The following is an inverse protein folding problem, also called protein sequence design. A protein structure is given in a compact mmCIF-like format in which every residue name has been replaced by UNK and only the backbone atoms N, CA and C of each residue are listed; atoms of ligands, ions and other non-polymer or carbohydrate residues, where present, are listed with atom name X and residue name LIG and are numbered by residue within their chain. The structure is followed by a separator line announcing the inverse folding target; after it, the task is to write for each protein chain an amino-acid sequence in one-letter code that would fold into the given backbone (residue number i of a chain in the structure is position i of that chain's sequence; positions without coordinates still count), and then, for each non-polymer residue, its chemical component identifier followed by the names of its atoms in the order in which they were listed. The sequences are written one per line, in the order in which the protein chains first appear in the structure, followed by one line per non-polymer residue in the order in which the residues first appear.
data_IF_027375564279
#
_entry.id   IF_027375564279
#
_cell.length_a   1.000
_cell.length_b   1.000
_cell.length_c   1.000
_cell.angle_alpha   90.00
_cell.angle_beta   90.00
_cell.angle_gamma   90.00
#
_symmetry.space_group_name_H-M   'P 1'
#
loop_
_entity.id
_entity.type
_entity.pdbx_description
1 polymer ?
#
# COMPACT_ATOMS: atom_id res chain seq x y z
N UNK A 1 -33.86 -7.85 12.70
CA UNK A 1 -32.60 -7.57 13.28
C UNK A 1 -32.17 -8.10 15.21
N UNK A 2 -32.81 -8.31 15.82
CA UNK A 2 -32.78 -8.10 17.17
C UNK A 2 -32.13 -9.42 17.10
N UNK A 3 -32.00 -10.31 16.16
CA UNK A 3 -31.84 -11.72 16.13
C UNK A 3 -30.41 -11.63 16.24
N UNK A 4 -29.23 -10.46 15.52
CA UNK A 4 -28.12 -10.07 15.50
C UNK A 4 -27.87 -9.71 16.67
N UNK A 5 -28.11 -9.41 17.78
CA UNK A 5 -27.30 -9.27 19.02
C UNK A 5 -25.96 -9.92 19.54
N UNK A 6 -25.12 -9.71 19.55
CA UNK A 6 -24.01 -10.17 20.24
C UNK A 6 -23.02 -10.76 18.47
N UNK A 7 -24.02 -10.66 17.72
CA UNK A 7 -22.98 -10.94 16.29
C UNK A 7 -22.20 -9.71 15.72
N UNK A 8 -21.48 -9.89 15.13
CA UNK A 8 -20.21 -8.79 14.18
C UNK A 8 -20.81 -8.28 12.85
N UNK A 9 -21.48 -7.23 12.93
CA UNK A 9 -21.81 -6.73 11.58
C UNK A 9 -20.96 -5.44 10.89
N UNK A 10 -20.88 -5.88 9.77
CA UNK A 10 -20.17 -4.66 9.05
C UNK A 10 -21.62 -3.72 8.33
N UNK A 11 -21.94 -2.46 8.02
CA UNK A 11 -23.19 -1.89 7.68
C UNK A 11 -21.84 -0.58 7.18
N UNK A 12 -22.38 -0.59 6.03
CA UNK A 12 -22.40 0.60 4.98
C UNK A 12 -23.09 1.54 4.95
N UNK A 13 -22.80 2.84 5.32
CA UNK A 13 -23.74 3.87 5.31
C UNK A 13 -23.28 4.95 4.32
N UNK A 14 -24.58 5.99 4.39
CA UNK A 14 -24.23 7.17 3.39
C UNK A 14 -22.74 8.12 4.08
N UNK A 15 -22.50 7.92 5.42
CA UNK A 15 -21.34 8.26 5.78
C UNK A 15 -19.92 7.64 5.98
N UNK A 16 -20.35 6.56 5.39
CA UNK A 16 -18.74 5.43 5.43
C UNK A 16 -19.25 4.22 5.99
N UNK A 17 -18.06 3.27 6.04
CA UNK A 17 -18.26 2.24 7.18
C UNK A 17 -18.51 1.98 8.25
N UNK A 18 -18.87 1.01 9.37
CA UNK A 18 -18.75 0.97 10.57
C UNK A 18 -19.04 -0.29 10.51
N UNK A 19 -17.81 -1.13 11.42
CA UNK A 19 -17.81 -2.91 11.56
C UNK A 19 -17.96 -2.76 13.39
N UNK A 20 -18.74 -3.48 14.19
CA UNK A 20 -18.60 -3.92 15.53
C UNK A 20 -19.67 -4.82 15.80
N UNK A 21 -19.73 -5.32 17.09
CA UNK A 21 -20.99 -6.16 17.83
C UNK A 21 -22.18 -5.36 18.17
N UNK A 22 -23.27 -5.69 17.38
CA UNK A 22 -24.68 -5.31 17.66
C UNK A 22 -25.10 -5.58 19.16
N UNK A 23 -25.48 -4.50 20.10
CA UNK A 23 -25.47 -5.15 21.00
C UNK A 23 -26.86 -4.39 21.46
N UNK A 24 -27.79 -3.34 20.85
CA UNK A 24 -29.32 -2.56 21.01
C UNK A 24 -29.53 -2.70 19.80
N UNK A 25 -30.78 -2.77 19.80
CA UNK A 25 -31.81 -2.45 18.41
C UNK A 25 -32.83 -1.62 19.19
N UNK A 26 -32.67 -0.09 18.99
CA UNK A 26 -34.02 1.01 19.17
C UNK A 26 -34.73 0.66 17.77
N UNK A 27 -35.97 0.00 18.28
CA UNK A 27 -36.75 0.10 16.36
C UNK A 27 -37.51 1.50 16.83
N UNK A 28 -37.63 2.32 18.00
CA UNK A 28 -38.67 3.36 18.51
C UNK A 28 -37.68 4.26 18.04
N UNK A 29 -36.60 4.43 17.95
CA UNK A 29 -35.60 5.68 17.87
C UNK A 29 -35.43 5.30 16.37
N UNK A 30 -35.45 4.29 15.36
CA UNK A 30 -34.86 4.16 14.21
C UNK A 30 -33.43 3.44 14.46
N UNK A 31 -32.51 3.35 15.65
CA UNK A 31 -30.89 3.37 15.81
C UNK A 31 -30.65 2.12 16.08
N UNK A 32 -29.54 1.63 15.95
CA UNK A 32 -29.26 0.36 16.52
C UNK A 32 -27.58 0.74 17.20
N UNK A 33 -27.13 0.30 18.67
CA UNK A 33 -25.76 0.33 18.98
C UNK A 33 -24.82 -0.31 18.25
N UNK A 34 -23.64 -0.23 18.18
CA UNK A 34 -22.54 -1.50 17.82
C UNK A 34 -21.60 -0.99 18.65
N UNK A 35 -21.07 -1.64 19.21
CA UNK A 35 -19.70 -2.10 20.02
C UNK A 35 -18.44 -2.32 19.37
N UNK A 36 -17.41 -1.23 19.21
CA UNK A 36 -16.41 -1.72 17.98
C UNK A 36 -15.11 -1.22 18.88
N UNK A 37 -14.11 -1.55 18.82
CA UNK A 37 -12.95 -1.33 19.65
C UNK A 37 -12.31 -0.31 20.38
N UNK A 38 -13.05 0.95 20.23
CA UNK A 38 -13.41 2.05 20.28
C UNK A 38 -14.15 2.48 21.24
N UNK A 39 -15.21 1.51 21.47
CA UNK A 39 -16.67 2.14 22.00
C UNK A 39 -17.88 1.65 21.76
N UNK A 40 -18.69 2.34 22.45
CA UNK A 40 -20.37 2.07 21.50
C UNK A 40 -20.51 3.37 20.67
N UNK A 41 -20.94 3.01 19.54
CA UNK A 41 -21.26 3.33 18.32
C UNK A 41 -23.00 3.96 17.75
N UNK A 42 -23.86 4.91 17.50
CA UNK A 42 -24.93 4.85 17.11
C UNK A 42 -24.64 4.65 15.56
N UNK A 43 -26.01 4.32 15.06
CA UNK A 43 -25.92 3.94 13.45
C UNK A 43 -27.73 3.66 13.18
N UNK A 44 -27.72 5.10 12.56
CA UNK A 44 -29.60 5.15 11.99
C UNK A 44 -29.56 3.98 10.87
N UNK A 45 -30.84 3.33 11.24
CA UNK A 45 -31.07 2.42 10.25
C UNK A 45 -31.55 3.32 8.61
N UNK A 46 -32.13 4.26 9.00
CA UNK A 46 -32.32 4.94 7.21
C UNK A 46 -30.91 5.41 6.79
N UNK A 47 -29.85 5.12 7.57
CA UNK A 47 -28.45 5.53 6.84
C UNK A 47 -27.87 4.15 6.57
N UNK A 48 -28.35 2.95 6.61
CA UNK A 48 -27.76 1.66 6.03
C UNK A 48 -28.13 1.54 4.81
N UNK A 49 -27.02 1.55 3.94
CA UNK A 49 -27.07 1.38 2.38
C UNK A 49 -27.25 -0.57 2.39
N UNK A 50 -25.95 -0.87 3.01
CA UNK A 50 -25.89 -2.54 3.22
C UNK A 50 -25.55 -3.01 4.68
N UNK A 51 -25.90 -4.38 4.74
CA UNK A 51 -25.34 -4.74 5.87
C UNK A 51 -24.96 -6.25 5.64
N UNK A 52 -24.10 -6.94 6.59
CA UNK A 52 -23.82 -8.01 6.22
C UNK A 52 -22.80 -8.34 7.25
N UNK A 53 -23.28 -9.86 7.94
CA UNK A 53 -23.29 -10.40 9.31
C UNK A 53 -21.86 -10.91 8.72
N UNK A 54 -20.40 -10.94 9.97
CA UNK A 54 -19.20 -11.11 9.73
C UNK A 54 -19.03 -12.23 10.20
N UNK A 55 -19.15 -13.78 9.52
CA UNK A 55 -18.54 -15.14 10.40
C UNK A 55 -17.45 -14.79 11.03
N UNK A 56 -17.04 -14.75 12.59
CA UNK A 56 -15.85 -14.91 13.09
C UNK A 56 -15.13 -16.27 13.04
N UNK A 57 -13.95 -16.32 12.52
CA UNK A 57 -13.40 -17.77 12.11
C UNK A 57 -13.16 -18.38 13.52
N UNK A 58 -14.22 -19.80 13.10
CA UNK A 58 -14.39 -20.89 14.51
C UNK A 58 -12.81 -21.07 15.03
N UNK A 59 -12.54 -21.28 16.97
CA UNK A 59 -11.42 -21.38 17.14
C UNK A 59 -11.57 -23.03 17.23
N UNK A 60 -9.94 -22.83 16.51
CA UNK A 60 -9.30 -24.06 16.14
C UNK A 60 -9.32 -24.68 17.78
N UNK A 61 -10.09 -25.93 18.29
CA UNK A 61 -9.62 -26.53 19.78
C UNK A 61 -8.53 -27.34 19.61
N UNK A 62 -7.12 -26.97 20.24
CA UNK A 62 -5.93 -27.76 20.98
C UNK A 62 -5.10 -26.54 21.36
N UNK A 63 -4.91 -26.40 22.55
CA UNK A 63 -3.59 -26.59 23.21
C UNK A 63 -4.17 -26.29 24.78
N UNK A 64 -4.91 -26.84 25.54
CA UNK A 64 -4.93 -27.27 27.11
C UNK A 64 -3.38 -27.93 27.71
N UNK A 65 -2.57 -27.21 28.70
CA UNK A 65 -1.36 -27.40 29.14
C UNK A 65 -0.99 -26.42 30.31
N UNK A 66 -1.83 -27.15 31.22
CA UNK A 66 -1.70 -26.55 32.67
C UNK A 66 -0.02 -26.99 33.04
N UNK A 67 0.60 -26.21 33.81
CA UNK A 67 1.73 -26.51 34.74
C UNK A 67 1.62 -27.75 35.68
N UNK A 68 3.13 -28.00 35.82
CA UNK A 68 3.76 -28.95 36.68
C UNK A 68 2.75 -29.43 38.38
N UNK A 69 2.55 -30.50 38.14
CA UNK A 69 3.60 -31.34 39.50
C UNK A 69 3.89 -32.82 39.82
N UNK A 70 4.75 -32.76 40.71
CA UNK A 70 4.32 -34.87 41.42
C UNK A 70 5.41 -35.41 40.38
N UNK A 71 6.33 -36.18 41.10
CA UNK A 71 6.83 -37.55 41.42
C UNK A 71 5.87 -38.69 41.31
N UNK A 72 6.41 -39.89 41.02
CA UNK A 72 6.50 -40.90 41.43
C UNK A 72 7.54 -42.01 40.49
N UNK A 73 7.56 -42.96 41.28
CA UNK A 73 8.74 -44.19 40.77
C UNK A 73 7.92 -45.54 40.16
N UNK A 74 8.60 -46.22 39.41
CA UNK A 74 8.43 -47.56 38.76
C UNK A 74 8.37 -47.63 37.76
N UNK A 75 8.39 -48.39 36.57
CA UNK A 75 9.61 -49.80 36.53
C UNK A 75 9.47 -50.51 35.18
N UNK A 76 10.53 -51.23 35.04
CA UNK A 76 10.27 -52.38 33.83
C UNK A 76 9.96 -52.80 32.94
N UNK A 77 10.99 -52.81 31.65
CA UNK A 77 11.38 -53.75 30.56
C UNK A 77 10.57 -54.04 29.47
N UNK A 78 11.01 -54.40 28.21
CA UNK A 78 10.93 -55.10 27.02
C UNK A 78 9.76 -55.29 26.71
N UNK A 79 9.58 -55.22 24.58
CA UNK A 79 9.08 -55.93 24.09
C UNK A 79 8.85 -55.46 22.39
N UNK A 80 10.05 -55.57 21.96
CA UNK A 80 9.76 -55.19 20.38
C UNK A 80 8.80 -56.15 19.84
N UNK A 81 7.54 -55.06 18.99
CA UNK A 81 7.57 -56.47 17.61
C UNK A 81 6.60 -55.39 16.59
N UNK A 82 7.07 -54.93 15.81
CA UNK A 82 6.14 -54.81 14.69
C UNK A 82 6.42 -56.39 13.58
N UNK A 83 5.09 -56.77 12.95
CA UNK A 83 5.25 -56.66 11.58
C UNK A 83 4.08 -56.32 10.50
N UNK A 84 4.24 -55.92 9.16
CA UNK A 84 3.74 -56.33 8.08
C UNK A 84 2.21 -55.48 7.84
N UNK A 85 2.12 -54.86 7.16
CA UNK A 85 2.20 -54.45 5.77
C UNK A 85 0.91 -55.62 5.54
N UNK A 86 -0.34 -55.15 4.94
CA UNK A 86 -1.10 -55.26 3.55
C UNK A 86 -1.14 -54.14 2.77
N UNK A 87 -0.79 -53.99 1.19
CA UNK A 87 -1.56 -53.44 0.26
C UNK A 87 -2.68 -53.58 -0.16
N UNK A 88 -3.23 -52.31 -0.30
CA UNK A 88 -4.45 -52.58 -1.59
C UNK A 88 -4.53 -51.16 -2.32
N UNK A 89 -4.06 -51.46 -3.16
CA UNK A 89 -4.03 -50.18 -4.66
C UNK A 89 -5.60 -49.81 -4.74
N UNK A 90 -6.26 -49.35 -4.60
CA UNK A 90 -7.46 -48.77 -5.61
C UNK A 90 -7.17 -46.94 -6.12
N UNK A 91 -6.69 -47.30 -7.44
CA UNK A 91 -6.37 -45.56 -8.29
C UNK A 91 -8.25 -45.39 -8.54
N UNK A 92 -7.95 -43.98 -8.48
CA UNK A 92 -9.63 -43.52 -9.15
C UNK A 92 -8.63 -42.14 -9.97
N UNK A 93 -9.28 -41.64 -11.15
CA UNK A 93 -8.62 -40.88 -11.59
C UNK A 93 -8.68 -39.22 -11.95
N UNK A 94 -7.57 -38.55 -11.58
CA UNK A 94 -7.33 -37.50 -12.39
C UNK A 94 -8.56 -37.21 -13.21
N UNK A 95 -9.21 -36.11 -13.57
CA UNK A 95 -9.88 -35.43 -14.63
C UNK A 95 -9.36 -34.02 -14.07
N UNK A 96 -8.45 -33.76 -15.17
CA UNK A 96 -8.08 -32.71 -16.31
C UNK A 96 -9.02 -31.96 -17.12
N UNK A 97 -9.37 -30.46 -17.04
CA UNK A 97 -8.92 -29.13 -17.87
C UNK A 97 -11.11 -29.39 -18.92
N UNK A 98 -11.23 -28.13 -18.66
CA UNK A 98 -10.55 -26.91 -19.15
C UNK A 98 -11.23 -25.55 -18.72
N UNK A 99 -10.71 -24.47 -19.14
CA UNK A 99 -10.77 -22.78 -19.19
C UNK A 99 -12.13 -22.63 -19.60
N UNK A 100 -13.46 -21.97 -19.47
CA UNK A 100 -14.48 -21.32 -20.28
C UNK A 100 -14.08 -19.97 -19.66
N UNK A 101 -13.81 -19.03 -20.29
CA UNK A 101 -13.79 -17.63 -20.34
C UNK A 101 -15.69 -16.95 -20.62
N UNK A 102 -15.83 -16.18 -19.55
CA UNK A 102 -16.86 -15.67 -19.98
C UNK A 102 -16.50 -14.22 -19.28
N UNK A 103 -16.59 -13.25 -20.10
CA UNK A 103 -16.43 -11.82 -20.15
C UNK A 103 -18.35 -11.19 -20.73
N UNK A 104 -18.49 -10.93 -19.49
CA UNK A 104 -19.52 -9.83 -19.29
C UNK A 104 -19.57 -8.47 -19.48
N UNK A 105 -19.17 -7.60 -20.57
CA UNK A 105 -18.37 -5.80 -20.73
C UNK A 105 -20.44 -5.76 -20.69
N UNK A 106 -20.26 -5.33 -19.98
CA UNK A 106 -21.55 -4.14 -19.81
C UNK A 106 -20.97 -2.49 -20.44
N UNK A 107 -21.35 -2.04 -21.24
CA UNK A 107 -21.29 -1.19 -22.17
C UNK A 107 -21.63 0.04 -21.97
N UNK A 108 -21.23 1.29 -21.19
CA UNK A 108 -21.91 2.34 -21.53
C UNK A 108 -21.26 3.72 -22.59
N UNK A 109 -22.20 3.73 -23.25
CA UNK A 109 -22.34 4.27 -24.81
C UNK A 109 -21.78 5.93 -24.72
N UNK A 110 -20.65 6.02 -25.39
CA UNK A 110 -20.01 7.17 -26.35
C UNK A 110 -21.75 8.04 -26.86
N UNK A 111 -21.58 9.34 -26.12
CA UNK A 111 -22.25 10.56 -27.04
C UNK A 111 -20.65 11.42 -27.90
N UNK A 112 -20.90 11.20 -29.10
CA UNK A 112 -20.19 11.82 -29.89
C UNK A 112 -20.02 13.10 -30.28
N UNK A 113 -18.88 13.80 -31.01
CA UNK A 113 -19.04 14.60 -31.45
C UNK A 113 -18.11 14.90 -32.53
N UNK A 114 -18.55 14.99 -33.55
CA UNK A 114 -17.41 14.95 -34.57
C UNK A 114 -17.37 15.96 -35.69
N UNK A 115 -15.27 15.70 -36.16
CA UNK A 115 -15.01 16.89 -37.03
C UNK A 115 -14.35 18.38 -36.42
N UNK A 116 -12.86 18.46 -36.83
CA UNK A 116 -12.70 18.60 -38.19
C UNK A 116 -10.88 18.49 -38.74
N UNK A 117 -10.54 17.93 -39.42
CA UNK A 117 -9.28 18.00 -39.89
C UNK A 117 -8.60 19.47 -40.26
N UNK A 118 -7.45 19.64 -40.10
CA UNK A 118 -6.53 20.50 -41.57
C UNK A 118 -4.95 20.15 -40.63
N UNK A 119 -4.63 19.78 -42.09
CA UNK A 119 -3.23 19.86 -42.46
C UNK A 119 -3.05 21.14 -42.71
N UNK A 120 -1.60 21.34 -42.24
CA UNK A 120 -0.82 21.93 -43.38
C UNK A 120 0.41 22.09 -42.73
N UNK A 121 1.27 21.67 -44.08
CA UNK A 121 2.92 21.15 -44.19
C UNK A 121 3.65 22.67 -44.04
N UNK A 122 5.34 22.44 -43.65
CA UNK A 122 6.02 23.38 -44.11
C UNK A 122 7.48 22.85 -43.43
N UNK A 123 8.16 22.44 -44.82
CA UNK A 123 9.17 22.22 -44.85
C UNK A 123 10.10 23.18 -44.98
N UNK A 124 11.62 22.78 -44.30
CA UNK A 124 13.24 23.27 -44.62
C UNK A 124 14.16 22.15 -44.35
N UNK A 125 15.08 22.18 -44.89
CA UNK A 125 15.96 21.36 -44.77
C UNK A 125 17.19 22.57 -44.75
N UNK A 126 18.13 22.70 -44.23
CA UNK A 126 19.02 22.67 -45.16
C UNK A 126 20.54 22.18 -43.93
N UNK A 127 21.68 21.18 -44.85
CA UNK A 127 22.48 20.48 -44.64
C UNK A 127 23.73 21.33 -43.70
N UNK A 128 25.12 20.84 -42.84
CA UNK A 128 25.97 21.29 -42.68
C UNK A 128 26.97 20.17 -42.06
N UNK A 129 27.77 19.41 -42.64
CA UNK A 129 28.61 18.27 -42.09
C UNK A 129 29.77 18.72 -41.52
N UNK A 130 30.17 18.11 -40.49
CA UNK A 130 31.83 18.69 -40.33
C UNK A 130 31.89 17.28 -39.24
N UNK A 131 32.83 16.27 -39.28
CA UNK A 131 33.53 15.33 -38.29
C UNK A 131 34.97 16.21 -37.56
N UNK A 132 34.97 15.13 -36.68
CA UNK A 132 36.41 15.84 -35.88
C UNK A 132 36.21 14.95 -34.77
N UNK A 133 37.98 14.23 -34.17
CA UNK A 133 38.26 13.24 -33.45
C UNK A 133 38.71 13.70 -31.95
N UNK A 134 38.30 12.66 -31.22
CA UNK A 134 39.07 11.80 -30.00
C UNK A 134 39.52 12.94 -29.01
N UNK A 135 39.08 11.83 -27.61
CA UNK A 135 40.28 11.70 -26.13
C UNK A 135 40.22 13.02 -25.19
N UNK A 136 40.27 12.26 -24.05
CA UNK A 136 40.89 12.49 -22.66
C UNK A 136 40.87 13.43 -21.80
N UNK A 137 40.31 13.71 -20.85
CA UNK A 137 40.48 14.61 -19.69
C UNK A 137 39.81 14.52 -18.54
N UNK A 138 40.24 13.66 -17.32
CA UNK A 138 39.81 13.77 -16.21
C UNK A 138 40.13 14.79 -15.23
N UNK A 139 39.40 15.96 -14.99
CA UNK A 139 40.47 16.94 -13.90
C UNK A 139 38.96 16.95 -13.07
N UNK A 140 39.20 16.32 -11.71
CA UNK A 140 38.10 17.13 -10.59
C UNK A 140 38.93 18.93 -10.33
N UNK A 141 38.20 19.39 -10.37
CA UNK A 141 38.01 21.08 -9.67
C UNK A 141 37.02 21.31 -9.15
N UNK A 142 37.60 21.72 -7.79
CA UNK A 142 35.93 22.62 -7.02
C UNK A 142 35.49 24.03 -7.41
N UNK A 143 35.05 24.21 -6.82
CA UNK A 143 34.60 25.80 -6.55
C UNK A 143 33.39 26.70 -7.72
N UNK A 144 32.17 27.11 -6.69
CA UNK A 144 31.73 28.44 -6.76
C UNK A 144 31.17 28.77 -8.40
N UNK A 145 29.79 28.26 -8.17
CA UNK A 145 28.65 29.31 -8.77
C UNK A 145 27.56 29.35 -7.87
N UNK A 146 27.49 31.17 -7.48
CA UNK A 146 26.25 31.00 -7.59
C UNK A 146 25.63 31.27 -8.50
N UNK A 147 23.95 31.17 -8.58
CA UNK A 147 23.46 31.11 -9.60
C UNK A 147 22.32 31.50 -8.84
N UNK A 148 21.74 32.42 -8.69
CA UNK A 148 20.67 33.43 -8.40
C UNK A 148 19.83 33.40 -10.40
N UNK A 149 19.34 32.30 -9.99
CA UNK A 149 18.40 32.01 -11.01
C UNK A 149 16.98 30.95 -10.63
N UNK A 150 15.79 32.00 -11.32
CA UNK A 150 14.51 31.73 -10.67
C UNK A 150 14.70 30.36 -11.42
N UNK A 151 14.11 29.45 -10.71
CA UNK A 151 13.58 27.83 -10.97
C UNK A 151 12.57 27.96 -11.50
N UNK A 152 12.60 27.68 -12.77
CA UNK A 152 11.05 27.58 -13.13
C UNK A 152 10.34 26.33 -12.79
N UNK A 153 9.54 26.23 -12.25
CA UNK A 153 7.93 25.70 -12.25
C UNK A 153 8.22 24.49 -12.59
N UNK A 154 8.20 23.25 -12.85
CA UNK A 154 8.28 22.30 -13.35
C UNK A 154 7.77 21.38 -12.93
N UNK A 155 7.63 21.13 -10.95
CA UNK A 155 6.35 20.52 -10.68
C UNK A 155 5.83 19.52 -11.01
N UNK A 156 5.70 18.52 -11.93
CA UNK A 156 3.63 17.66 -12.19
C UNK A 156 2.94 17.96 -11.61
N UNK A 157 2.61 19.29 -11.37
CA UNK A 157 1.12 19.60 -10.11
C UNK A 157 0.16 18.84 -10.84
N UNK A 158 -0.92 18.68 -10.69
CA UNK A 158 -2.21 18.09 -10.62
C UNK A 158 -3.39 18.09 -9.60
N UNK A 159 -4.45 17.94 -10.18
CA UNK A 159 -5.40 17.77 -9.24
C UNK A 159 -5.59 15.92 -8.64
N UNK A 160 -5.97 15.43 -7.88
CA UNK A 160 -6.09 14.12 -6.77
C UNK A 160 -6.61 13.07 -7.37
N UNK A 161 -7.67 13.45 -8.34
CA UNK A 161 -8.34 12.01 -9.32
C UNK A 161 -7.65 12.28 -10.26
N UNK A 162 -6.79 13.50 -10.94
CA UNK A 162 -5.54 12.98 -12.27
C UNK A 162 -4.59 12.42 -11.50
N UNK A 163 -4.18 11.84 -10.31
CA UNK A 163 -3.04 11.48 -9.89
C UNK A 163 -2.98 10.03 -9.86
N UNK A 164 -4.76 9.98 -9.41
CA UNK A 164 -4.57 8.01 -9.39
C UNK A 164 -5.08 7.78 -10.86
N UNK A 165 -6.05 8.44 -11.54
CA UNK A 165 -6.17 8.17 -13.05
C UNK A 165 -4.75 8.11 -14.19
N UNK A 166 -3.94 8.58 -13.45
CA UNK A 166 -2.31 8.09 -13.86
C UNK A 166 -1.27 7.44 -13.75
N UNK A 167 -1.89 6.99 -12.57
CA UNK A 167 -1.52 5.49 -12.10
C UNK A 167 -2.67 4.10 -12.83
N UNK A 168 -3.68 4.36 -13.35
CA UNK A 168 -4.32 3.49 -13.40
C UNK A 168 -4.03 3.23 -15.07
N UNK A 169 -3.94 4.65 -15.49
CA UNK A 169 -3.97 4.83 -17.43
C UNK A 169 -2.21 4.27 -17.64
N UNK A 170 -1.20 4.36 -16.53
CA UNK A 170 -0.01 4.02 -16.46
C UNK A 170 0.16 2.01 -16.88
N UNK A 171 -0.72 1.47 -15.72
CA UNK A 171 -0.56 0.18 -15.14
C UNK A 171 -1.43 -0.18 -16.31
N UNK A 172 -2.60 0.81 -17.11
CA UNK A 172 -3.39 -0.43 -18.49
C UNK A 172 -3.02 0.26 -19.69
N UNK A 173 -2.38 0.89 -20.03
CA UNK A 173 -1.81 1.65 -21.49
C UNK A 173 -0.62 1.70 -21.83
N UNK A 174 0.49 2.15 -20.87
CA UNK A 174 1.61 3.23 -21.16
C UNK A 174 3.03 2.42 -20.29
N UNK A 175 2.41 1.46 -19.45
CA UNK A 175 3.70 1.43 -18.35
C UNK A 175 4.23 2.15 -17.52
N UNK A 176 4.56 1.98 -16.69
CA UNK A 176 4.92 1.03 -16.23
C UNK A 176 3.55 -0.14 -15.75
N UNK A 177 3.98 -1.11 -15.57
CA UNK A 177 3.08 -2.11 -14.89
C UNK A 177 2.47 -2.21 -13.57
N UNK A 178 1.47 -2.03 -12.91
CA UNK A 178 1.78 -1.84 -11.38
C UNK A 178 2.87 -2.47 -10.45
N UNK A 179 3.16 -3.78 -11.06
CA UNK A 179 4.34 -4.18 -9.96
C UNK A 179 5.44 -3.57 -10.12
N UNK A 180 6.01 -3.24 -11.51
CA UNK A 180 7.01 -2.18 -11.76
C UNK A 180 7.35 -0.89 -11.13
N UNK A 181 6.21 0.10 -10.90
CA UNK A 181 5.24 0.91 -10.58
C UNK A 181 5.85 0.12 -8.87
N UNK A 182 5.15 -0.41 -8.48
CA UNK A 182 5.54 -1.03 -6.85
C UNK A 182 6.64 -0.87 -6.25
N UNK A 183 7.36 -1.60 -7.07
CA UNK A 183 9.23 -1.93 -7.23
C UNK A 183 10.24 -0.68 -7.58
N UNK A 184 9.84 0.18 -7.91
CA UNK A 184 10.60 1.16 -8.11
C UNK A 184 10.21 2.23 -7.49
N UNK A 185 8.85 2.67 -7.13
CA UNK A 185 8.20 3.07 -5.73
C UNK A 185 8.78 2.92 -4.44
N UNK A 186 9.12 1.39 -4.10
CA UNK A 186 9.52 0.96 -3.19
C UNK A 186 10.93 1.39 -2.64
N UNK A 187 11.43 1.02 -3.87
CA UNK A 187 13.05 1.21 -3.72
C UNK A 187 13.63 3.02 -3.74
N UNK A 188 12.92 3.80 -4.56
CA UNK A 188 13.29 5.42 -3.73
C UNK A 188 12.05 5.32 -2.09
N UNK A 189 11.27 4.68 -1.45
CA UNK A 189 11.18 5.14 -0.45
C UNK A 189 12.08 4.91 0.41
N UNK A 190 12.44 3.45 0.03
CA UNK A 190 13.80 2.98 0.90
C UNK A 190 15.09 3.99 0.70
N UNK A 191 14.83 4.76 -0.48
CA UNK A 191 16.25 5.54 0.11
C UNK A 191 15.95 6.79 0.76
N UNK A 192 14.94 7.51 0.61
CA UNK A 192 14.30 8.79 0.86
C UNK A 192 14.47 8.18 2.61
N UNK A 193 14.03 7.15 2.57
CA UNK A 193 13.90 6.65 4.57
C UNK A 193 14.94 6.76 5.27
N UNK A 194 16.08 6.22 4.54
CA UNK A 194 17.54 5.85 4.74
C UNK A 194 18.29 7.26 5.16
N UNK A 195 17.94 8.26 4.17
CA UNK A 195 18.47 9.45 4.30
C UNK A 195 18.12 10.31 5.68
N UNK A 196 16.88 9.87 6.33
CA UNK A 196 16.58 10.70 7.54
C UNK A 196 16.13 9.57 8.51
N UNK A 197 16.37 8.01 8.45
CA UNK A 197 16.18 7.00 9.79
C UNK A 197 16.73 5.87 9.49
N UNK A 198 18.03 6.42 8.92
CA UNK A 198 18.87 5.02 9.00
C UNK A 198 19.88 4.93 10.74
N UNK A 199 20.19 5.93 10.76
CA UNK A 199 20.93 6.31 11.86
C UNK A 199 19.90 5.48 13.12
N UNK A 200 18.41 5.51 12.88
CA UNK A 200 18.00 5.34 14.37
C UNK A 200 17.44 3.89 14.35
N UNK A 201 18.23 3.53 16.02
CA UNK A 201 17.62 2.43 16.07
C UNK A 201 16.37 2.30 16.42
N UNK A 202 15.65 2.86 16.36
CA UNK A 202 14.12 2.58 16.59
C UNK A 202 13.80 1.60 15.29
N UNK A 203 12.50 0.71 15.76
CA UNK A 203 12.13 -0.76 14.77
C UNK A 203 10.88 0.28 13.70
N UNK A 204 10.83 -0.37 12.94
CA UNK A 204 9.59 0.23 11.64
C UNK A 204 8.55 -0.92 11.80
N UNK A 205 7.72 -0.05 11.57
CA UNK A 205 5.83 -0.42 11.60
C UNK A 205 5.52 -0.17 10.67
N UNK A 206 5.01 -0.98 9.95
CA UNK A 206 4.97 -0.41 8.57
C UNK A 206 2.76 -0.99 8.71
N UNK A 207 2.03 -0.16 9.06
CA UNK A 207 0.88 -0.11 8.66
C UNK A 207 0.17 -0.02 7.00
N UNK A 208 -0.51 -1.19 7.11
CA UNK A 208 -1.10 -2.01 5.96
C UNK A 208 -2.57 -2.09 5.87
N UNK A 209 -3.54 -1.54 4.76
CA UNK A 209 -4.48 -1.29 4.75
C UNK A 209 -5.11 -1.23 3.48
N UNK A 210 -6.56 -1.59 2.95
CA UNK A 210 -6.36 -1.88 1.47
C UNK A 210 -5.54 -3.38 0.71
N UNK A 211 -6.42 -3.53 0.04
CA UNK A 211 -5.73 -4.32 -1.02
C UNK A 211 -5.33 -3.60 -2.36
N UNK A 212 -4.56 -1.55 -2.01
CA UNK A 212 -4.47 -1.34 -3.36
C UNK A 212 -2.29 -1.20 -3.70
N UNK A 213 -1.81 -0.28 -4.59
CA UNK A 213 -0.60 -0.43 -4.88
C UNK A 213 0.36 0.40 -3.79
N UNK A 214 -0.43 0.89 -3.10
CA UNK A 214 0.59 1.41 -1.67
C UNK A 214 0.49 0.34 -0.90
N UNK A 215 -0.09 -0.72 -0.06
CA UNK A 215 -0.02 -2.36 0.33
C UNK A 215 1.22 -2.39 -0.63
N UNK A 216 1.03 -2.70 -1.94
CA UNK A 216 2.03 -3.83 -2.57
C UNK A 216 3.49 -3.41 -2.14
N UNK A 217 3.64 -1.77 -2.31
CA UNK A 217 5.33 -0.93 -1.92
C UNK A 217 5.13 -0.84 -0.74
N UNK A 218 4.55 -1.11 0.16
CA UNK A 218 4.73 -1.57 1.95
C UNK A 218 5.18 -2.98 1.97
N UNK A 219 4.58 -3.92 1.58
CA UNK A 219 5.46 -5.36 1.65
C UNK A 219 6.90 -5.06 1.03
N UNK A 220 7.02 -4.35 -0.13
CA UNK A 220 8.18 -4.64 -0.37
C UNK A 220 9.39 -3.57 -0.08
N UNK A 221 8.87 -2.13 0.97
CA UNK A 221 9.70 -1.84 1.39
C UNK A 221 9.92 -2.18 3.00
N UNK A 222 9.07 -2.91 3.50
CA UNK A 222 9.21 -3.87 4.51
C UNK A 222 10.52 -4.62 4.55
N UNK A 223 10.40 -5.59 3.30
CA UNK A 223 11.53 -6.22 3.11
C UNK A 223 13.14 -5.82 2.85
N UNK A 224 13.12 -4.48 1.89
CA UNK A 224 14.11 -3.78 1.94
C UNK A 224 14.86 -3.16 3.10
N UNK A 225 14.11 -3.06 4.30
CA UNK A 225 14.19 -2.95 5.48
C UNK A 225 14.91 -4.00 6.02
N UNK A 226 14.00 -5.23 6.02
CA UNK A 226 14.92 -6.38 6.71
C UNK A 226 15.97 -6.91 6.13
N UNK A 227 16.31 -6.74 4.75
CA UNK A 227 17.45 -7.08 4.09
C UNK A 227 18.67 -6.23 4.53
N UNK A 228 18.35 -5.03 5.17
CA UNK A 228 19.49 -3.78 5.44
C UNK A 228 19.59 -3.98 7.27
N UNK A 229 18.64 -5.09 7.47
CA UNK A 229 19.17 -5.48 9.12
C UNK A 229 18.22 -4.34 9.68
N UNK A 230 17.26 -3.83 9.29
CA UNK A 230 16.40 -2.81 10.07
C UNK A 230 15.40 -3.73 10.68
N UNK A 231 15.06 -4.24 12.01
CA UNK A 231 13.62 -4.43 12.80
C UNK A 231 12.63 -4.02 12.03
N UNK A 232 11.79 -4.80 11.15
CA UNK A 232 10.67 -4.46 10.30
C UNK A 232 9.46 -5.27 10.71
N UNK A 233 8.09 -4.60 10.93
CA UNK A 233 6.94 -5.55 11.37
C UNK A 233 6.20 -4.79 10.49
N UNK A 234 5.01 -5.46 9.85
CA UNK A 234 4.11 -5.34 9.24
C UNK A 234 2.76 -5.44 10.64
N UNK A 235 2.04 -4.32 10.62
CA UNK A 235 0.37 -4.25 10.76
C UNK A 235 -0.29 -4.61 9.81
N UNK A 236 -0.91 -5.25 10.47
CA UNK A 236 -2.69 -5.86 8.69
C UNK A 236 -3.28 -6.95 9.59
N UNK A 237 -4.64 -6.50 9.33
CA UNK A 237 -5.62 -6.91 9.78
C UNK A 237 -6.83 -8.00 8.50
N UNK A 238 -5.92 -7.34 7.16
CA UNK A 238 -7.05 -7.82 6.44
C UNK A 238 -5.84 -9.08 5.27
N UNK A 239 -7.06 -9.98 4.65
CA UNK A 239 -6.34 -10.56 3.71
C UNK A 239 -6.62 -10.36 2.49
N UNK A 240 -5.25 -9.97 2.23
CA UNK A 240 -4.73 -9.11 0.65
C UNK A 240 -5.12 -10.48 -0.70
N UNK A 241 -5.54 -10.40 -1.49
CA UNK A 241 -5.57 -11.19 -3.32
C UNK A 241 -4.62 -10.95 -3.74
N UNK A 242 -4.94 -9.57 -3.92
CA UNK A 242 -3.59 -8.91 -5.07
C UNK A 242 -2.30 -8.91 -4.76
N UNK A 243 -2.20 -8.54 -3.16
CA UNK A 243 -1.19 -8.55 -2.75
C UNK A 243 -0.06 -9.42 -1.80
N UNK A 244 -1.14 -10.71 -2.18
CA UNK A 244 -0.74 -12.21 -1.63
C UNK A 244 0.83 -12.53 -1.87
N UNK A 245 1.80 -11.90 -3.09
CA UNK A 245 2.96 -12.33 -3.30
C UNK A 245 3.72 -11.86 -2.53
N UNK A 246 3.28 -10.20 -2.56
CA UNK A 246 4.63 -9.40 -1.76
C UNK A 246 4.59 -9.77 -0.49
N UNK A 247 3.50 -9.81 -0.18
CA UNK A 247 3.43 -10.68 1.56
C UNK A 247 3.72 -12.18 1.71
N UNK A 248 3.98 -12.64 0.73
CA UNK A 248 4.72 -13.59 0.85
C UNK A 248 6.66 -13.89 0.88
N UNK A 249 7.09 -12.58 -0.08
CA UNK A 249 7.69 -12.40 -0.28
C UNK A 249 8.38 -12.12 0.99
N UNK A 250 8.05 -11.22 1.66
CA UNK A 250 8.23 -10.30 3.19
C UNK A 250 8.29 -11.36 4.23
N UNK A 251 6.99 -12.23 4.31
CA UNK A 251 7.51 -13.11 5.01
C UNK A 251 8.45 -14.61 5.24
N UNK A 252 9.07 -14.80 3.60
CA UNK A 252 10.34 -15.96 3.22
C UNK A 252 11.12 -14.74 3.50
N UNK A 253 11.38 -13.34 3.57
CA UNK A 253 12.40 -12.74 4.65
C UNK A 253 12.82 -12.83 5.87
N UNK A 254 11.93 -13.41 6.57
CA UNK A 254 11.79 -13.03 7.89
C UNK A 254 10.96 -12.03 8.86
N UNK A 255 10.26 -11.73 8.03
CA UNK A 255 9.25 -10.80 8.14
C UNK A 255 8.03 -11.45 9.13
N UNK A 256 7.11 -10.18 9.98
CA UNK A 256 6.16 -10.87 10.96
C UNK A 256 4.72 -9.79 10.81
N UNK A 257 4.31 -10.37 10.36
CA UNK A 257 2.76 -9.89 10.03
C UNK A 257 2.01 -9.84 11.51
N UNK A 258 1.56 -8.53 12.14
CA UNK A 258 0.66 -8.48 13.22
C UNK A 258 -0.88 -8.03 13.30
N UNK A 259 -1.54 -8.29 13.99
CA UNK A 259 -2.60 -7.62 13.85
C UNK A 259 -2.33 -6.30 14.44
N UNK A 260 -1.89 -5.88 15.64
CA UNK A 260 -1.70 -4.60 16.66
C UNK A 260 -0.16 -4.30 16.34
N UNK A 261 -0.26 -3.07 16.90
CA UNK A 261 0.65 -2.26 17.27
C UNK A 261 1.60 -2.87 18.49
N UNK A 262 2.83 -2.92 18.31
CA UNK A 262 3.54 -3.11 19.33
C UNK A 262 3.67 -2.56 20.76
N UNK A 263 3.54 -1.39 20.29
CA UNK A 263 3.26 -0.34 21.58
C UNK A 263 4.56 0.39 21.96
N UNK A 264 5.75 -0.25 21.23
CA UNK A 264 7.20 0.57 21.30
C UNK A 264 7.51 1.31 20.34
N UNK A 265 8.65 2.39 21.08
CA UNK A 265 8.98 3.10 20.45
C UNK A 265 9.39 2.99 18.26
N UNK A 266 8.80 3.42 17.50
CA UNK A 266 8.99 2.55 16.47
C UNK A 266 8.66 3.80 15.22
N UNK A 267 9.48 3.65 13.81
CA UNK A 267 9.15 4.86 12.89
C UNK A 267 8.12 4.25 12.12
N UNK A 268 6.55 4.75 12.01
CA UNK A 268 5.79 4.64 11.36
C UNK A 268 5.30 4.47 9.93
N UNK A 269 5.68 3.80 8.95
CA UNK A 269 5.24 4.09 7.82
C UNK A 269 3.58 3.57 7.49
N UNK A 270 3.34 4.62 6.83
CA UNK A 270 1.49 3.86 6.34
C UNK A 270 1.38 3.84 4.80
N UNK A 271 1.17 2.54 4.10
CA UNK A 271 1.17 2.08 3.26
C UNK A 271 -0.10 1.68 2.87
N UNK A 272 -0.96 2.39 3.12
CA UNK A 272 -2.65 2.48 2.50
C UNK A 272 -3.07 3.71 1.92
N UNK A 273 -4.10 4.13 1.31
CA UNK A 273 -4.47 4.84 1.09
C UNK A 273 -5.23 5.49 1.96
N UNK A 274 -5.09 7.16 1.49
CA UNK A 274 -4.74 8.32 2.69
C UNK A 274 -6.32 8.49 3.10
N UNK A 275 -7.35 7.99 2.53
CA UNK A 275 -8.47 7.70 3.75
C UNK A 275 -8.78 6.60 4.51
N UNK A 276 -7.53 5.27 4.71
CA UNK A 276 -7.33 4.58 5.18
C UNK A 276 -6.49 4.97 7.20
N UNK A 277 -5.96 5.90 6.21
CA UNK A 277 -4.38 6.57 7.44
C UNK A 277 -5.41 6.85 8.50
N UNK A 278 -5.09 6.42 9.88
CA UNK A 278 -5.57 6.61 11.27
C UNK A 278 -5.30 8.38 11.72
N UNK A 279 -6.40 8.62 11.98
CA UNK A 279 -6.59 10.60 12.30
C UNK A 279 -5.78 10.96 13.64
N UNK A 280 -5.93 9.71 14.43
CA UNK A 280 -4.65 10.18 15.79
C UNK A 280 -3.65 9.95 15.61
N UNK A 281 -2.96 10.71 16.80
CA UNK A 281 -1.03 10.71 16.72
C UNK A 281 -1.27 9.62 17.45
N UNK A 282 0.22 8.67 17.00
CA UNK A 282 0.48 7.32 17.95
C UNK A 282 1.88 8.07 18.75
N UNK A 283 1.39 7.86 20.44
CA UNK A 283 2.11 8.67 20.70
C UNK A 283 3.34 7.66 21.39
N UNK A 284 3.80 6.69 20.56
CA UNK A 284 4.91 6.10 20.62
C UNK A 284 5.79 6.17 19.22
N UNK A 285 5.20 6.78 18.42
CA UNK A 285 6.18 7.14 17.37
C UNK A 285 7.53 7.63 17.43
N UNK A 286 8.48 7.71 16.54
CA UNK A 286 9.32 8.17 16.43
C UNK A 286 9.91 9.22 14.84
N UNK A 287 8.81 9.37 14.11
CA UNK A 287 8.88 9.46 12.54
C UNK A 287 7.89 9.02 11.82
N UNK A 288 7.63 9.53 10.68
CA UNK A 288 6.00 8.99 9.93
C UNK A 288 6.79 9.07 8.44
N UNK A 289 6.22 8.20 7.92
CA UNK A 289 6.25 7.84 6.14
C UNK A 289 5.29 7.73 5.52
N UNK A 290 4.88 8.61 4.87
CA UNK A 290 3.30 8.17 4.09
C UNK A 290 3.80 8.31 2.47
N UNK A 291 3.26 6.84 2.27
CA UNK A 291 3.22 6.42 0.88
C UNK A 291 2.37 6.91 0.30
N UNK A 292 1.43 7.51 0.61
CA UNK A 292 0.30 8.73 -0.29
C UNK A 292 -0.53 9.36 1.06
N UNK A 293 -0.53 10.58 0.78
CA UNK A 293 -0.08 11.60 2.04
C UNK A 293 -1.70 12.48 1.91
N UNK A 294 -1.92 12.47 3.80
CA UNK A 294 -2.94 12.84 4.04
C UNK A 294 -3.47 14.56 3.74
N UNK A 295 -4.65 14.28 3.17
CA UNK A 295 -5.14 15.41 2.71
C UNK A 295 -5.34 16.19 3.62
N UNK A 296 -5.04 16.25 5.18
CA UNK A 296 -5.44 16.95 6.18
C UNK A 296 -4.02 17.26 7.01
N UNK A 297 -4.48 17.77 7.94
CA UNK A 297 -3.11 18.60 9.02
C UNK A 297 -3.18 17.75 10.35
N UNK A 298 -2.55 16.69 10.20
CA UNK A 298 -2.19 15.41 11.31
C UNK A 298 -1.14 16.65 12.57
N UNK A 299 -1.22 17.03 13.53
CA UNK A 299 -0.11 17.66 14.48
C UNK A 299 0.12 16.55 14.97
N UNK A 300 1.46 16.15 14.85
CA UNK A 300 2.55 15.23 14.90
C UNK A 300 3.79 16.37 14.98
N UNK A 301 4.50 16.22 16.35
CA UNK A 301 5.54 16.53 16.85
C UNK A 301 6.79 15.92 16.08
N UNK A 302 7.34 14.77 15.60
CA UNK A 302 8.25 14.44 14.92
C UNK A 302 8.08 14.37 13.49
N UNK A 303 9.75 14.39 13.07
CA UNK A 303 9.45 14.08 11.69
C UNK A 303 8.82 13.25 10.46
N UNK A 304 8.04 13.78 9.65
CA UNK A 304 6.97 13.93 8.93
C UNK A 304 7.68 13.77 7.20
N UNK A 305 7.33 12.66 6.70
CA UNK A 305 7.94 12.52 5.12
C UNK A 305 6.61 12.32 4.22
N UNK A 306 5.91 13.02 3.37
CA UNK A 306 5.33 12.39 2.56
C UNK A 306 5.47 12.22 1.04
N UNK A 307 5.36 11.25 0.57
CA UNK A 307 5.61 10.78 -1.15
C UNK A 307 4.42 10.91 -1.64
N UNK A 308 4.89 11.42 -3.13
CA UNK A 308 3.97 11.63 -4.55
C UNK A 308 4.67 10.81 -5.43
N UNK A 309 3.85 10.15 -6.00
CA UNK A 309 4.52 9.13 -7.26
C UNK A 309 3.85 9.74 -8.90
N UNK A 310 4.86 10.18 -9.60
CA UNK A 310 4.58 10.40 -11.03
C UNK A 310 4.10 11.83 -11.19
N UNK A 311 3.33 12.40 -10.17
CA UNK A 311 2.66 13.31 -10.43
C UNK A 311 2.42 13.97 -8.95
N UNK A 312 1.96 15.18 -8.45
CA UNK A 312 2.25 15.96 -7.51
C UNK A 312 0.82 16.91 -7.40
N UNK A 313 -0.01 15.98 -6.42
CA UNK A 313 -1.64 16.28 -6.10
C UNK A 313 -1.49 17.79 -5.43
N UNK A 314 -2.06 18.73 -5.71
CA UNK A 314 -2.26 20.14 -5.30
C UNK A 314 -2.58 20.20 -3.84
N UNK A 315 -3.37 19.72 -3.15
CA UNK A 315 -4.26 19.09 -2.20
C UNK A 315 -2.84 18.68 -1.16
N UNK A 316 -1.83 17.68 -1.65
CA UNK A 316 -0.67 17.54 -0.88
C UNK A 316 0.23 19.14 -0.52
N UNK A 317 0.18 19.96 -1.34
CA UNK A 317 0.83 21.11 -0.47
C UNK A 317 0.20 21.83 0.84
N UNK A 318 -0.75 21.35 1.54
CA UNK A 318 -0.94 21.60 3.07
C UNK A 318 -0.63 20.61 3.81
N UNK A 319 -0.08 19.76 3.18
CA UNK A 319 0.54 18.15 4.27
C UNK A 319 1.56 19.25 5.10
N UNK A 320 1.43 18.86 6.28
CA UNK A 320 2.76 19.64 7.56
C UNK A 320 3.87 18.93 8.00
N UNK A 321 4.70 18.44 6.56
CA UNK A 321 5.64 17.63 7.07
C UNK A 321 6.81 18.01 5.17
N UNK A 322 7.54 17.13 5.07
CA UNK A 322 8.84 17.23 4.09
C UNK A 322 8.27 16.25 3.45
N UNK A 323 7.93 16.83 1.98
CA UNK A 323 7.02 16.23 0.99
C UNK A 323 8.49 15.96 -0.39
N UNK A 324 8.08 14.50 -0.93
CA UNK A 324 8.66 14.05 -1.73
C UNK A 324 8.33 13.91 -2.89
N UNK A 325 8.93 14.11 -4.13
CA UNK A 325 8.05 13.79 -5.68
C UNK A 325 9.09 12.81 -5.56
N UNK A 326 8.55 11.58 -6.16
CA UNK A 326 9.23 10.32 -7.07
C UNK A 326 8.77 10.35 -8.56
N UNK A 327 9.75 10.04 -9.07
CA UNK A 327 9.96 9.41 -10.61
C UNK A 327 9.71 8.18 -10.89
N UNK A 328 8.36 7.81 -11.47
CA UNK A 328 8.13 6.44 -10.98
C UNK A 328 8.50 5.73 -12.88
N UNK A 329 9.26 6.93 -13.84
CA UNK A 329 9.78 6.29 -14.96
C UNK A 329 8.27 6.42 -15.80
N UNK A 330 7.25 7.29 -15.42
CA UNK A 330 6.23 7.30 -17.00
C UNK A 330 6.85 7.80 -18.29
N UNK A 331 6.27 7.36 -19.10
CA UNK A 331 6.77 8.03 -20.64
C UNK A 331 6.20 9.06 -20.91
N UNK A 332 6.82 9.92 -21.41
CA UNK A 332 6.40 11.40 -21.80
C UNK A 332 5.15 11.22 -22.35
N UNK A 333 4.54 10.67 -23.29
CA UNK A 333 2.86 10.39 -23.79
C UNK A 333 2.04 10.47 -22.48
N UNK A 334 2.58 10.02 -21.42
CA UNK A 334 1.61 9.75 -20.34
C UNK A 334 1.16 11.70 -19.51
N UNK A 335 2.67 12.09 -19.59
CA UNK A 335 2.34 13.18 -19.03
C UNK A 335 1.70 14.51 -19.92
N UNK A 336 1.95 14.42 -21.48
CA UNK A 336 1.42 14.77 -22.10
C UNK A 336 0.03 14.77 -22.49
N UNK A 337 -0.43 13.38 -22.43
CA UNK A 337 -2.05 13.35 -21.95
C UNK A 337 -2.81 13.87 -20.96
N UNK A 338 -2.29 14.09 -19.60
CA UNK A 338 -2.19 15.14 -18.89
C UNK A 338 -1.97 16.42 -18.34
N UNK A 339 -1.50 16.85 -19.81
CA UNK A 339 -0.96 18.46 -20.17
C UNK A 339 0.27 18.38 -18.89
N UNK A 340 0.95 17.31 -18.81
CA UNK A 340 2.15 17.79 -17.96
C UNK A 340 3.31 17.75 -18.51
N UNK A 341 4.17 18.19 -17.76
CA UNK A 341 5.82 17.97 -18.58
C UNK A 341 6.16 17.24 -17.56
N UNK A 342 7.14 16.12 -18.32
CA UNK A 342 7.88 14.61 -17.82
C UNK A 342 8.80 15.60 -17.15
N UNK A 343 9.24 15.04 -15.64
CA UNK A 343 10.52 15.41 -15.20
C UNK A 343 11.95 15.12 -15.54
N UNK A 344 12.94 16.08 -15.88
CA UNK A 344 13.88 15.64 -17.00
C UNK A 344 15.58 15.44 -15.46
N UNK A 345 14.88 16.05 -14.48
CA UNK A 345 15.68 16.07 -13.05
C UNK A 345 15.29 14.90 -12.23
N UNK A 346 16.81 14.25 -11.26
CA UNK A 346 16.84 13.28 -10.52
C UNK A 346 15.70 12.49 -10.33
N UNK A 347 15.77 10.97 -10.26
CA UNK A 347 14.31 10.23 -9.87
C UNK A 347 13.44 10.68 -8.11
N UNK A 348 14.15 11.50 -7.51
CA UNK A 348 13.53 12.07 -5.94
C UNK A 348 13.90 13.31 -5.84
N UNK A 349 12.27 14.10 -5.74
CA UNK A 349 12.60 15.77 -5.80
C UNK A 349 12.01 16.07 -4.31
N UNK A 350 12.65 17.17 -3.83
CA UNK A 350 12.05 17.64 -2.65
C UNK A 350 11.33 18.49 -2.80
N UNK A 351 9.78 18.78 -2.69
CA UNK A 351 8.81 19.84 -3.48
C UNK A 351 8.91 20.39 -1.95
N UNK A 352 8.58 20.28 -0.81
CA UNK A 352 8.40 20.86 0.45
C UNK A 352 9.02 20.63 1.38
#
# INVERSE_FOLDING_TARGET
MEDYIGTRLLFETSKGIISGMLRIVDESAGKLVVEDGCGMKDVLIEDIQRLEAVEDPAPNPSADHRIKDGNAKEGTKHGESMPSTDSDDKSVMGKSIPRQHSMSRLSLKAAGIDRSVDERHKSSQVDGSGAGHRNDGNILSSDKTRIDGKESKHTPETSEENYYRMMERAFSHFGPLEEEFCSIAARQAYRIFSTYFESSSADVEIFISGDDVFAGIGFILGRLLLHSGKMSSIVCNESFVKNARYRQSYLNSGGVITSRPRGEPSIHIYACNKTLIPVQPKDSAKGFLYLDTPGFCIEEKETKIGLCFGSVPACFRRFNGIMYFVDIEYPTALYEEFGLGRPIKSKIHKVK
#
